data_IF_763090347801
#
_entry.id   IF_763090347801
#
_cell.length_a   1.000
_cell.length_b   1.000
_cell.length_c   1.000
_cell.angle_alpha   90.00
_cell.angle_beta   90.00
_cell.angle_gamma   90.00
#
_symmetry.space_group_name_H-M   'P 1'
#
loop_
_entity.id
_entity.type
_entity.pdbx_description
1 polymer ?
#
# COMPACT_ATOMS: atom_id res chain seq x y z
N UNK A 1 -5.29 23.75 -4.92
CA UNK A 1 -3.82 22.94 -4.52
C UNK A 1 -4.15 21.82 -3.15
N UNK A 2 -4.50 22.08 -2.23
CA UNK A 2 -4.76 21.69 -1.11
C UNK A 2 -5.22 20.22 -1.46
N UNK A 3 -6.33 19.74 -2.33
CA UNK A 3 -7.12 18.66 -1.72
C UNK A 3 -6.35 17.08 -1.54
N UNK A 4 -4.83 17.07 -1.90
CA UNK A 4 -3.99 15.83 -1.57
C UNK A 4 -3.50 15.82 -0.64
N UNK A 5 -3.25 16.38 0.15
CA UNK A 5 -2.44 15.95 1.40
C UNK A 5 -2.88 15.30 2.19
N UNK A 6 -4.23 15.04 2.67
CA UNK A 6 -4.34 13.91 3.44
C UNK A 6 -4.92 12.64 2.71
N UNK A 7 -4.64 12.46 1.48
CA UNK A 7 -5.21 11.37 0.56
C UNK A 7 -3.81 9.85 0.91
N UNK A 8 -4.01 8.72 1.64
CA UNK A 8 -3.47 7.57 2.10
C UNK A 8 -3.52 7.44 0.82
N UNK A 9 -2.12 6.72 0.06
CA UNK A 9 -1.88 5.49 -0.48
C UNK A 9 -1.07 4.48 -0.44
N UNK A 10 -1.40 3.21 -0.47
CA UNK A 10 -0.35 2.05 -0.19
C UNK A 10 0.17 1.19 -1.56
N UNK A 11 0.91 0.86 -1.47
CA UNK A 11 1.68 -0.21 -2.00
C UNK A 11 1.23 -1.27 -1.44
N UNK A 12 0.49 -2.72 -2.06
CA UNK A 12 0.49 -3.67 -2.00
C UNK A 12 0.72 -4.89 -2.56
N UNK A 13 1.36 -5.79 -2.23
CA UNK A 13 1.93 -7.69 -2.95
C UNK A 13 1.42 -8.37 -1.95
N UNK A 14 0.95 -9.47 -2.63
CA UNK A 14 0.55 -10.85 -2.05
C UNK A 14 1.73 -11.65 -1.58
N UNK A 15 1.57 -12.00 -0.49
CA UNK A 15 2.33 -12.90 0.59
C UNK A 15 3.36 -13.57 -0.21
N UNK A 16 2.90 -14.16 -1.03
CA UNK A 16 3.36 -15.37 -1.87
C UNK A 16 4.60 -14.87 -2.65
N UNK A 17 4.47 -13.79 -2.78
CA UNK A 17 5.22 -12.85 -3.85
C UNK A 17 6.56 -12.44 -3.17
N UNK A 18 5.55 -11.70 -2.04
CA UNK A 18 6.28 -10.93 -1.31
C UNK A 18 7.54 -12.46 -0.88
N UNK A 19 7.57 -13.50 -0.65
CA UNK A 19 8.48 -14.37 0.14
C UNK A 19 9.31 -14.85 -1.09
N UNK A 20 8.72 -15.11 -2.13
CA UNK A 20 9.58 -15.28 -3.48
C UNK A 20 10.70 -14.36 -4.02
N UNK A 21 10.30 -12.86 -3.73
CA UNK A 21 11.08 -12.08 -4.00
C UNK A 21 12.28 -11.87 -2.56
N UNK A 22 11.76 -11.93 -0.88
CA UNK A 22 12.50 -11.87 -0.29
C UNK A 22 13.84 -12.80 -0.26
N UNK A 23 13.29 -14.50 -0.95
CA UNK A 23 14.31 -15.45 -0.84
C UNK A 23 15.75 -15.06 -2.44
N UNK A 24 14.87 -14.66 -3.15
CA UNK A 24 15.65 -14.11 -4.26
C UNK A 24 16.96 -13.28 -4.07
N UNK A 25 16.31 -12.39 -3.07
CA UNK A 25 17.19 -10.83 -2.42
C UNK A 25 18.38 -11.53 -1.65
N UNK A 26 19.10 -12.04 -2.14
CA UNK A 26 20.08 -12.59 -0.76
C UNK A 26 20.69 -11.89 0.12
N UNK A 27 20.34 -10.64 0.26
CA UNK A 27 20.46 -9.90 1.41
C UNK A 27 19.63 -9.61 2.59
N UNK A 28 18.69 -10.63 2.44
CA UNK A 28 17.68 -10.44 3.51
C UNK A 28 17.39 -11.53 4.45
N UNK A 29 17.22 -10.72 5.81
CA UNK A 29 16.67 -12.14 6.11
C UNK A 29 15.35 -12.93 5.85
N UNK A 30 15.62 -14.02 5.69
CA UNK A 30 14.09 -15.00 5.13
C UNK A 30 13.17 -14.52 6.90
N UNK A 31 12.02 -14.39 6.14
CA UNK A 31 10.81 -14.29 7.47
C UNK A 31 10.57 -13.25 7.30
N UNK A 32 10.98 -12.39 6.93
CA UNK A 32 11.03 -10.69 7.73
C UNK A 32 9.19 -10.76 6.57
N UNK A 33 9.38 -10.93 5.30
CA UNK A 33 7.76 -10.34 4.51
C UNK A 33 6.65 -10.89 5.48
N UNK A 34 6.53 -12.63 5.61
CA UNK A 34 5.47 -13.24 6.58
C UNK A 34 5.53 -12.35 7.96
N UNK A 35 6.63 -12.04 8.83
CA UNK A 35 6.32 -11.28 10.25
C UNK A 35 5.23 -9.92 10.31
N UNK A 36 5.43 -9.43 8.97
CA UNK A 36 5.22 -7.84 8.73
C UNK A 36 3.97 -7.54 8.42
N UNK A 37 3.86 -8.95 7.25
CA UNK A 37 2.56 -8.47 6.46
C UNK A 37 1.09 -8.28 6.74
N UNK A 38 0.95 -8.94 7.93
CA UNK A 38 0.24 -8.69 8.39
C UNK A 38 -0.74 -7.63 9.30
N UNK A 39 0.81 -7.14 10.26
CA UNK A 39 0.65 -6.17 10.68
C UNK A 39 0.69 -4.37 10.01
N UNK A 40 1.66 -4.77 9.14
CA UNK A 40 1.46 -3.65 8.23
C UNK A 40 0.05 -3.15 7.37
N UNK A 41 -1.03 -4.02 7.54
CA UNK A 41 -2.33 -4.14 6.91
C UNK A 41 -3.34 -3.88 7.83
N UNK A 42 -2.70 -4.48 8.78
CA UNK A 42 -4.03 -4.09 10.44
C UNK A 42 -4.69 -3.33 10.38
N UNK A 43 -5.74 -2.96 10.22
CA UNK A 43 -6.56 -1.62 10.81
C UNK A 43 -6.27 -0.59 9.81
N UNK A 44 -5.97 -0.16 8.53
CA UNK A 44 -5.47 0.72 8.03
C UNK A 44 -6.54 1.17 6.68
N UNK A 45 -6.82 2.54 6.30
CA UNK A 45 -7.70 2.69 5.83
C UNK A 45 -6.75 3.26 4.56
N UNK A 46 -7.09 3.35 3.24
CA UNK A 46 -6.66 3.43 1.89
C UNK A 46 -7.37 4.70 0.89
N UNK A 47 -7.30 5.31 0.41
CA UNK A 47 -8.03 5.52 -0.50
C UNK A 47 -7.71 5.46 -1.74
N UNK A 48 -6.35 5.02 -2.35
CA UNK A 48 -5.47 4.26 -3.09
C UNK A 48 -4.54 2.88 -3.18
N UNK A 49 -4.96 1.78 -3.24
CA UNK A 49 -3.84 0.84 -3.50
C UNK A 49 -3.53 0.48 -4.71
N UNK A 50 -2.32 0.27 -5.03
CA UNK A 50 -0.93 -0.36 -5.87
C UNK A 50 -1.03 -1.47 -5.66
N UNK A 51 -1.10 -2.58 -6.43
CA UNK A 51 -0.84 -4.01 -6.32
C UNK A 51 0.08 -4.20 -7.60
N UNK A 52 1.48 -4.60 -6.65
CA UNK A 52 2.61 -4.99 -7.02
C UNK A 52 3.03 -6.10 -7.46
N UNK A 53 2.01 -7.21 -6.97
CA UNK A 53 1.98 -8.56 -7.04
C UNK A 53 2.62 -8.81 -8.68
N UNK A 54 1.80 -8.47 -9.72
CA UNK A 54 2.29 -8.93 -11.43
C UNK A 54 2.76 -7.22 -12.05
N UNK A 55 3.55 -6.40 -11.38
CA UNK A 55 3.50 -5.46 -11.84
C UNK A 55 5.09 -4.97 -11.82
N UNK A 56 6.15 -4.69 -12.34
CA UNK A 56 7.15 -3.90 -11.99
C UNK A 56 7.20 -2.63 -11.30
N UNK A 57 8.30 -2.24 -10.50
CA UNK A 57 8.64 -0.93 -10.19
C UNK A 57 8.00 0.29 -10.83
N UNK A 58 8.57 0.56 -12.33
CA UNK A 58 7.80 1.83 -12.74
C UNK A 58 6.64 1.92 -12.97
N UNK A 59 6.28 0.52 -13.65
CA UNK A 59 4.46 1.03 -14.09
C UNK A 59 4.44 1.01 -12.50
N UNK A 60 4.21 0.62 -11.80
CA UNK A 60 3.22 0.89 -10.11
C UNK A 60 3.74 1.87 -9.88
N UNK A 61 4.61 2.94 -9.77
CA UNK A 61 4.80 4.40 -9.74
C UNK A 61 3.98 5.46 -10.40
N UNK A 62 3.79 4.58 -12.18
CA UNK A 62 3.22 5.61 -12.61
C UNK A 62 1.54 5.89 -12.53
N UNK A 63 0.98 4.74 -11.36
CA UNK A 63 -0.30 4.81 -11.34
C UNK A 63 -0.99 5.78 -10.37
N UNK A 64 0.30 6.52 -9.66
CA UNK A 64 0.28 7.30 -8.44
C UNK A 64 0.07 8.74 -9.55
N UNK A 65 0.21 8.90 -10.14
CA UNK A 65 0.40 10.47 -11.10
C UNK A 65 -0.85 10.24 -11.81
N UNK A 66 -1.45 8.84 -12.11
CA UNK A 66 -2.54 8.42 -13.08
C UNK A 66 -3.28 8.43 -12.23
N UNK A 67 -3.47 8.42 -10.97
CA UNK A 67 -4.92 8.61 -10.08
C UNK A 67 -4.75 9.59 -9.79
N UNK A 68 -3.83 10.69 -9.47
CA UNK A 68 -4.32 11.94 -8.73
C UNK A 68 -4.61 13.20 -9.88
N UNK A 69 -5.07 12.90 -11.10
CA UNK A 69 -5.98 13.67 -11.95
C UNK A 69 -7.68 13.46 -11.64
N UNK A 70 -7.76 12.56 -10.86
CA UNK A 70 -9.14 12.12 -10.96
C UNK A 70 -9.86 12.47 -9.65
N UNK A 71 -9.38 13.54 -8.79
CA UNK A 71 -9.88 14.19 -7.65
C UNK A 71 -11.09 13.42 -6.74
N UNK A 72 -10.13 12.39 -6.31
CA UNK A 72 -11.18 11.22 -5.11
C UNK A 72 -11.25 12.63 -4.11
N UNK A 73 -12.15 12.21 -3.33
CA UNK A 73 -12.52 12.80 -2.07
C UNK A 73 -11.47 12.20 -0.87
N UNK A 74 -10.75 12.58 0.09
CA UNK A 74 -10.19 11.25 0.27
C UNK A 74 -10.74 11.04 1.87
N UNK A 75 -11.22 10.01 2.00
CA UNK A 75 -12.14 9.61 3.34
C UNK A 75 -10.95 8.58 4.51
N UNK A 76 -9.89 8.28 3.64
CA UNK A 76 -9.08 7.08 4.93
C UNK A 76 -9.08 7.72 6.20
N UNK A 77 -8.60 8.70 6.47
CA UNK A 77 -8.74 9.07 7.94
C UNK A 77 -9.87 9.48 8.32
N UNK A 78 -10.84 9.84 8.36
CA UNK A 78 -12.21 9.87 8.31
C UNK A 78 -12.53 8.12 8.55
N UNK A 79 -12.18 7.48 8.10
CA UNK A 79 -12.87 5.97 8.03
C UNK A 79 -11.79 5.32 9.26
N UNK A 80 -10.58 5.93 9.27
CA UNK A 80 -9.76 5.15 10.55
C UNK A 80 -10.00 5.96 12.43
N UNK A 81 -10.41 7.06 11.78
CA UNK A 81 -11.53 8.18 13.03
C UNK A 81 -12.77 7.24 13.62
N UNK A 82 -13.55 6.84 12.92
CA UNK A 82 -14.77 5.57 12.83
C UNK A 82 -14.06 5.22 13.72
N UNK A 83 -13.47 4.24 13.00
CA UNK A 83 -13.32 2.49 13.71
C UNK A 83 -12.14 2.77 15.07
N UNK A 84 -11.75 3.82 15.40
CA UNK A 84 -10.87 4.00 17.00
C UNK A 84 -11.75 4.38 17.97
N UNK A 85 -12.54 5.34 17.92
CA UNK A 85 -13.26 5.69 18.48
C UNK A 85 -14.97 5.59 18.63
N UNK A 86 -14.84 4.06 18.17
CA UNK A 86 -16.36 3.63 18.41
C UNK A 86 -16.30 2.04 19.74
#
# INVERSE_FOLDING_TARGET
MKRWMNARRMFFCALEVLIEREQTHGDRRIGLAESQFHSIHANRHYDYVVDSSSSNSVECGQLVPEWLPTQPTPAAFTKMHQQVFQ
#
